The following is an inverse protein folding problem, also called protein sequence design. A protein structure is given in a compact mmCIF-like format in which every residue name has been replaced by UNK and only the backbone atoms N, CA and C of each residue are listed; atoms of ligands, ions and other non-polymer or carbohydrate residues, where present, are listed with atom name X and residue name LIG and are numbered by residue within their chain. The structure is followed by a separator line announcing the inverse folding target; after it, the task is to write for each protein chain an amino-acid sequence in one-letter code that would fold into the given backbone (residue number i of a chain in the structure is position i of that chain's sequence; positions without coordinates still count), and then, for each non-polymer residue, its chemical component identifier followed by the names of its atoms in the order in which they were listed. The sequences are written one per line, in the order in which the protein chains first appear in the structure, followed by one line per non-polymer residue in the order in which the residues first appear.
data_IF_685424336049
#
_entry.id   IF_685424336049
#
_cell.length_a   1.000
_cell.length_b   1.000
_cell.length_c   1.000
_cell.angle_alpha   90.00
_cell.angle_beta   90.00
_cell.angle_gamma   90.00
#
_symmetry.space_group_name_H-M   'P 1'
#
loop_
_entity.id
_entity.type
_entity.pdbx_description
1 polymer ?
#
# COMPACT_ATOMS: atom_id res chain seq x y z
N UNK A 1 -0.44 -24.62 89.08
CA UNK A 1 -0.77 -24.08 87.87
C UNK A 1 0.47 -24.94 86.91
N UNK A 2 -0.22 -26.07 86.51
CA UNK A 2 0.48 -27.19 85.15
C UNK A 2 0.41 -26.55 83.82
N UNK A 3 1.76 -26.15 83.91
CA UNK A 3 2.29 -25.88 82.46
C UNK A 3 2.46 -27.23 81.60
N UNK A 4 1.01 -27.59 80.77
CA UNK A 4 1.61 -28.73 79.71
C UNK A 4 2.28 -28.14 78.48
N UNK A 5 3.86 -28.65 79.03
CA UNK A 5 4.70 -28.48 77.73
C UNK A 5 4.21 -29.03 76.84
N UNK A 6 4.30 -28.32 75.26
CA UNK A 6 3.98 -29.30 74.20
C UNK A 6 4.91 -30.38 73.76
N UNK A 7 3.78 -31.88 73.67
CA UNK A 7 4.91 -32.74 73.49
C UNK A 7 5.99 -32.64 71.88
N UNK A 8 7.11 -33.19 71.68
CA UNK A 8 7.78 -33.34 70.68
C UNK A 8 7.37 -33.61 69.77
N UNK A 9 6.24 -34.81 70.07
CA UNK A 9 5.61 -35.51 69.05
C UNK A 9 4.32 -34.73 68.23
N UNK A 10 4.03 -33.82 68.97
CA UNK A 10 2.74 -32.75 68.67
C UNK A 10 3.41 -31.65 67.61
N UNK A 11 4.58 -31.08 67.74
CA UNK A 11 5.71 -30.71 66.76
C UNK A 11 5.66 -31.38 65.28
N UNK A 12 6.36 -32.41 65.77
CA UNK A 12 6.27 -32.99 64.64
C UNK A 12 4.97 -33.12 63.27
N UNK A 13 4.28 -33.58 63.77
CA UNK A 13 2.70 -34.05 63.78
C UNK A 13 2.30 -32.42 62.84
N UNK A 14 2.45 -31.35 63.90
CA UNK A 14 2.24 -29.82 62.83
C UNK A 14 3.46 -28.96 62.00
N UNK A 15 4.52 -29.49 61.70
CA UNK A 15 5.85 -29.71 61.20
C UNK A 15 5.43 -30.26 59.66
N UNK A 16 4.59 -31.72 60.02
CA UNK A 16 4.52 -32.72 58.40
C UNK A 16 3.41 -32.16 57.97
N UNK A 17 1.94 -31.65 58.78
CA UNK A 17 1.25 -31.10 57.66
C UNK A 17 1.64 -29.88 56.90
N UNK A 18 2.36 -28.83 57.98
CA UNK A 18 3.07 -27.71 57.12
C UNK A 18 3.65 -27.73 55.75
N UNK A 19 4.28 -28.80 56.26
CA UNK A 19 5.07 -28.92 54.65
C UNK A 19 4.13 -29.48 53.94
N UNK A 20 3.13 -30.55 54.09
CA UNK A 20 1.94 -31.04 53.16
C UNK A 20 1.05 -29.95 52.95
N UNK A 21 0.56 -29.07 52.96
CA UNK A 21 0.11 -27.81 53.04
C UNK A 21 0.87 -27.21 52.13
N UNK A 22 2.24 -26.64 52.22
CA UNK A 22 3.14 -25.60 51.80
C UNK A 22 3.58 -26.48 50.25
N UNK A 23 3.47 -28.39 50.28
CA UNK A 23 3.74 -28.86 48.80
C UNK A 23 2.56 -28.47 47.88
N UNK A 24 1.13 -28.64 48.51
CA UNK A 24 0.19 -28.45 47.39
C UNK A 24 0.38 -26.94 47.07
N UNK A 25 0.44 -25.68 47.77
CA UNK A 25 0.37 -24.73 47.15
C UNK A 25 1.49 -23.93 46.60
N UNK A 26 2.70 -25.14 46.68
CA UNK A 26 3.54 -24.70 45.60
C UNK A 26 3.14 -25.45 44.48
N UNK A 27 2.81 -26.18 44.46
CA UNK A 27 2.52 -26.80 43.14
C UNK A 27 1.29 -26.08 42.53
N UNK A 28 0.19 -25.77 43.07
CA UNK A 28 -0.65 -24.96 42.61
C UNK A 28 -0.15 -23.46 42.13
N UNK A 29 0.88 -22.88 42.52
CA UNK A 29 1.82 -21.99 42.14
C UNK A 29 1.91 -22.37 41.10
N UNK A 30 2.98 -23.05 40.98
CA UNK A 30 3.78 -23.57 39.48
C UNK A 30 2.87 -24.08 38.30
N UNK A 31 1.95 -24.72 39.17
CA UNK A 31 1.08 -25.08 37.57
C UNK A 31 0.66 -23.93 37.26
N UNK A 32 -0.03 -22.61 37.88
CA UNK A 32 -0.84 -21.44 37.76
C UNK A 32 0.24 -20.71 36.85
N UNK A 33 1.68 -20.74 37.28
CA UNK A 33 2.64 -19.66 36.42
C UNK A 33 3.07 -20.35 35.39
N UNK A 34 3.53 -21.50 35.13
CA UNK A 34 3.35 -22.18 34.10
C UNK A 34 2.21 -22.31 32.55
N UNK A 35 1.16 -22.15 32.95
CA UNK A 35 -0.21 -22.07 32.32
C UNK A 35 -0.62 -20.38 32.14
N UNK A 36 0.31 -19.60 32.89
CA UNK A 36 -0.18 -17.91 32.50
C UNK A 36 0.79 -18.11 31.28
N UNK A 37 2.36 -18.82 31.53
CA UNK A 37 3.19 -18.36 30.29
C UNK A 37 3.16 -19.00 29.10
N UNK A 38 1.94 -20.78 29.37
CA UNK A 38 1.84 -21.22 28.46
C UNK A 38 0.58 -19.92 27.39
N UNK A 39 -0.30 -19.83 27.71
CA UNK A 39 -1.49 -18.67 27.93
C UNK A 39 -0.65 -17.66 27.19
N UNK A 40 0.13 -16.70 27.92
CA UNK A 40 0.42 -15.84 27.01
C UNK A 40 1.38 -15.96 25.67
N UNK A 41 2.57 -16.56 25.75
CA UNK A 41 3.06 -17.58 24.50
C UNK A 41 2.14 -17.70 23.00
N UNK A 42 1.11 -18.80 23.42
CA UNK A 42 0.07 -18.95 22.81
C UNK A 42 -1.07 -17.68 21.90
N UNK A 43 -1.13 -15.98 22.79
CA UNK A 43 -1.66 -14.92 22.84
C UNK A 43 -0.76 -13.79 22.39
N UNK A 44 0.47 -14.04 22.39
CA UNK A 44 1.20 -12.89 22.08
C UNK A 44 1.82 -13.23 20.28
N UNK A 45 2.12 -14.25 20.73
CA UNK A 45 2.41 -15.18 19.26
C UNK A 45 1.28 -14.57 17.75
N UNK A 46 -0.33 -15.28 18.14
CA UNK A 46 -0.73 -14.78 16.50
C UNK A 46 -0.96 -13.38 16.55
N UNK A 47 -1.05 -12.94 17.34
CA UNK A 47 -1.18 -11.16 17.79
C UNK A 47 -0.35 -10.34 16.83
N UNK A 48 0.95 -10.62 16.59
CA UNK A 48 2.03 -9.91 15.88
C UNK A 48 2.20 -10.48 14.32
N UNK A 49 1.95 -11.49 14.14
CA UNK A 49 1.56 -11.86 12.46
C UNK A 49 0.59 -11.36 12.35
N UNK A 50 -0.85 -11.46 13.07
CA UNK A 50 -1.98 -10.79 13.12
C UNK A 50 -1.85 -9.31 12.49
N UNK A 51 -0.91 -8.71 13.02
CA UNK A 51 -1.03 -7.37 13.14
C UNK A 51 -0.06 -6.53 11.96
N UNK A 52 0.90 -7.58 11.42
CA UNK A 52 1.94 -7.37 10.29
C UNK A 52 1.04 -7.39 9.45
N UNK A 53 0.37 -8.35 8.86
CA UNK A 53 -0.58 -8.61 7.95
C UNK A 53 -1.73 -7.41 7.71
N UNK A 54 -2.19 -7.46 9.00
CA UNK A 54 -3.52 -6.15 9.06
C UNK A 54 -2.88 -5.34 8.60
N UNK A 55 -1.82 -4.55 9.04
CA UNK A 55 -1.24 -3.53 8.42
C UNK A 55 -0.45 -3.40 6.81
N UNK A 56 0.20 -4.96 6.50
CA UNK A 56 -0.14 -5.12 5.23
C UNK A 56 -1.31 -4.49 4.20
N UNK A 57 -2.31 -5.38 4.55
CA UNK A 57 -3.49 -5.58 3.99
C UNK A 57 -4.10 -4.08 3.81
N UNK A 58 -3.87 -3.52 4.97
CA UNK A 58 -4.64 -2.11 4.90
C UNK A 58 -4.04 -0.77 3.50
N UNK A 59 -2.60 -1.44 3.95
CA UNK A 59 -1.91 -0.18 2.68
C UNK A 59 -2.40 -0.65 1.14
N UNK A 60 -2.07 -2.12 1.51
CA UNK A 60 -2.47 -2.60 -0.64
C UNK A 60 -3.42 -2.43 -0.51
N UNK A 61 -4.49 -2.54 0.25
CA UNK A 61 -6.50 -2.62 -0.23
C UNK A 61 -6.65 -0.84 -0.82
N UNK A 62 -5.09 0.39 0.35
CA UNK A 62 -5.23 1.71 -0.55
C UNK A 62 -4.67 1.61 -2.12
N UNK A 63 -3.55 0.49 -2.58
CA UNK A 63 -3.10 0.97 -3.32
C UNK A 63 -3.96 1.23 -4.69
N UNK A 64 -3.44 2.50 -4.84
CA UNK A 64 -4.17 3.63 -6.09
C UNK A 64 -3.17 3.70 -7.02
N UNK A 65 -3.53 3.62 -8.51
CA UNK A 65 -3.12 4.27 -9.92
C UNK A 65 -3.38 5.82 -10.18
N UNK A 66 -3.15 6.94 -9.72
CA UNK A 66 -3.52 8.20 -10.23
C UNK A 66 -3.21 8.94 -11.66
N UNK A 67 -2.46 7.78 -12.37
CA UNK A 67 -1.85 8.26 -13.75
C UNK A 67 -0.31 8.70 -13.80
N UNK A 68 0.00 8.73 -12.33
CA UNK A 68 1.96 9.67 -11.68
C UNK A 68 2.72 8.46 -12.88
N UNK A 69 2.70 8.04 -13.86
CA UNK A 69 3.85 7.60 -14.52
C UNK A 69 3.74 6.41 -14.27
N UNK A 70 4.67 5.19 -14.66
CA UNK A 70 4.75 4.09 -14.90
C UNK A 70 5.13 3.40 -13.57
N UNK A 71 5.84 4.03 -12.82
CA UNK A 71 6.37 3.53 -11.54
C UNK A 71 4.96 3.69 -10.41
N UNK A 72 4.44 2.97 -10.22
CA UNK A 72 3.37 2.80 -9.27
C UNK A 72 3.04 1.77 -8.68
N UNK A 73 3.68 0.85 -9.19
CA UNK A 73 3.80 -1.04 -8.38
C UNK A 73 4.79 -1.61 -9.03
N UNK A 74 5.51 -2.53 -8.27
CA UNK A 74 6.63 -3.19 -8.13
C UNK A 74 6.48 -3.93 -7.32
N UNK A 75 6.96 -5.80 -8.24
CA UNK A 75 7.06 -6.66 -6.48
C UNK A 75 7.87 -7.55 -7.52
N UNK A 76 9.38 -7.45 -6.35
CA UNK A 76 10.16 -8.48 -6.52
C UNK A 76 10.92 -9.54 -5.79
N UNK A 77 10.52 -10.48 -6.75
CA UNK A 77 11.11 -12.15 -5.73
C UNK A 77 12.06 -12.25 -5.87
N UNK A 78 12.28 -12.99 -4.53
CA UNK A 78 13.75 -13.17 -4.35
C UNK A 78 14.03 -14.17 -3.23
N UNK A 79 14.32 -15.53 -3.88
CA UNK A 79 14.70 -16.41 -3.15
C UNK A 79 13.35 -17.61 -3.58
N UNK A 80 13.17 -18.59 -2.65
CA UNK A 80 12.35 -19.54 -3.05
C UNK A 80 11.38 -19.94 -1.60
N UNK A 81 10.19 -19.86 -1.64
CA UNK A 81 9.47 -20.23 -0.51
C UNK A 81 9.61 -19.78 0.83
N UNK A 82 10.77 -21.17 1.29
CA UNK A 82 10.61 -20.83 2.93
C UNK A 82 12.14 -20.00 2.98
N UNK A 83 12.77 -19.17 2.20
CA UNK A 83 14.00 -18.19 1.93
C UNK A 83 13.19 -16.76 1.16
N UNK A 84 12.44 -16.93 1.23
CA UNK A 84 12.27 -16.19 0.33
C UNK A 84 12.19 -14.32 0.90
N UNK A 85 12.53 -13.45 -0.02
CA UNK A 85 13.14 -12.27 0.98
C UNK A 85 12.58 -11.08 0.23
N UNK A 86 11.25 -11.51 -0.71
CA UNK A 86 10.79 -10.44 -1.52
C UNK A 86 10.54 -8.97 -1.01
N UNK A 87 10.22 -8.41 -2.28
CA UNK A 87 10.15 -6.71 -1.59
C UNK A 87 8.82 -6.54 -2.50
N UNK A 88 8.36 -5.51 -2.11
CA UNK A 88 7.05 -4.75 -2.69
C UNK A 88 6.90 -3.61 -2.57
N UNK A 89 6.69 -2.55 -3.64
CA UNK A 89 7.00 -1.20 -3.74
C UNK A 89 5.80 -0.78 -3.69
N UNK A 90 4.52 0.14 -3.39
CA UNK A 90 3.14 0.67 -4.52
C UNK A 90 3.17 2.23 -3.75
N UNK A 91 2.29 2.76 -4.64
CA UNK A 91 1.74 3.59 -4.21
C UNK A 91 0.12 3.93 -3.76
N UNK A 92 -0.43 4.12 -2.51
CA UNK A 92 -1.56 3.64 -1.69
C UNK A 92 -1.68 5.19 -1.19
N UNK A 93 -3.46 5.17 -1.08
CA UNK A 93 -4.16 5.64 -0.28
C UNK A 93 -4.05 5.73 1.15
N UNK A 94 -3.80 4.58 1.53
CA UNK A 94 -3.67 4.23 3.21
C UNK A 94 -2.96 5.43 4.13
N UNK A 95 -3.75 5.84 5.12
CA UNK A 95 -3.54 6.66 6.62
C UNK A 95 -2.30 6.27 6.89
N UNK A 96 -0.85 7.08 6.48
CA UNK A 96 0.22 6.92 7.11
C UNK A 96 0.20 8.70 7.93
N UNK A 97 0.90 8.17 8.71
CA UNK A 97 1.00 9.81 9.61
C UNK A 97 1.91 10.80 9.07
N UNK A 98 1.36 11.98 8.56
CA UNK A 98 1.82 12.69 7.89
C UNK A 98 3.17 13.25 8.47
N UNK A 99 4.24 13.78 8.17
CA UNK A 99 5.63 14.66 8.76
C UNK A 99 5.10 15.88 9.39
N UNK A 100 5.51 16.26 10.26
CA UNK A 100 5.14 17.92 10.77
C UNK A 100 5.37 18.59 9.72
N UNK A 101 6.15 18.49 8.44
CA UNK A 101 6.48 19.40 7.91
C UNK A 101 5.84 20.03 6.56
N UNK A 102 5.84 21.12 5.87
CA UNK A 102 4.77 21.48 4.49
C UNK A 102 5.42 20.22 3.10
N UNK A 103 4.29 19.33 3.36
CA UNK A 103 4.08 18.66 2.05
C UNK A 103 3.53 19.62 1.20
N UNK A 104 3.69 19.20 0.04
CA UNK A 104 3.15 20.42 -1.04
C UNK A 104 1.75 19.59 -1.23
N UNK A 105 1.01 19.98 -1.41
CA UNK A 105 -1.23 19.34 -1.17
C UNK A 105 -1.73 19.15 -1.88
N UNK A 106 -0.49 18.96 -3.30
CA UNK A 106 -0.95 18.16 -4.22
C UNK A 106 -1.31 16.93 -4.03
N UNK A 107 -0.33 15.90 -3.40
CA UNK A 107 0.03 14.91 -2.42
C UNK A 107 -1.02 14.21 -1.76
N UNK A 108 -1.36 15.38 -0.86
CA UNK A 108 -1.80 14.96 0.40
C UNK A 108 -2.69 13.72 1.16
N UNK A 109 -3.37 13.30 -0.04
CA UNK A 109 -4.02 11.26 0.44
C UNK A 109 -3.12 10.47 -0.31
N UNK A 110 -1.79 10.92 -0.62
CA UNK A 110 -1.36 9.92 -1.44
C UNK A 110 0.09 9.29 -0.93
N UNK A 111 0.61 8.44 -0.85
CA UNK A 111 2.19 8.11 -0.20
C UNK A 111 2.36 6.90 -0.97
N UNK A 112 3.67 6.71 -1.18
CA UNK A 112 4.70 5.10 -1.16
C UNK A 112 4.60 4.28 0.04
N UNK A 113 4.43 3.30 -0.25
CA UNK A 113 4.59 2.36 0.94
C UNK A 113 5.34 0.99 0.34
N UNK A 114 6.58 0.88 1.14
CA UNK A 114 7.31 -0.41 0.57
C UNK A 114 7.51 -1.40 1.90
N UNK A 115 7.46 -2.38 1.15
CA UNK A 115 7.56 -4.04 2.43
C UNK A 115 9.42 -4.27 2.12
N UNK A 116 10.35 -4.94 2.62
CA UNK A 116 11.55 -5.27 2.27
C UNK A 116 12.12 -6.17 3.73
N UNK A 117 12.74 -6.99 3.18
CA UNK A 117 13.34 -8.20 4.22
C UNK A 117 15.10 -7.13 4.19
N UNK A 118 15.88 -7.75 5.39
CA UNK A 118 16.95 -7.19 5.32
C UNK A 118 17.74 -8.21 6.45
N UNK A 119 18.94 -8.58 6.57
CA UNK A 119 19.57 -9.45 6.83
C UNK A 119 19.96 -8.74 8.60
N UNK A 120 19.25 -9.17 9.93
CA UNK A 120 19.25 -9.21 10.94
C UNK A 120 20.73 -9.79 11.84
N UNK A 121 21.37 -9.02 12.68
CA UNK A 121 22.67 -9.66 13.19
C UNK A 121 22.37 -11.26 14.52
N UNK A 122 21.46 -11.52 14.46
CA UNK A 122 21.58 -13.06 14.84
C UNK A 122 20.57 -13.92 13.81
N UNK A 123 20.93 -13.81 12.54
CA UNK A 123 20.57 -14.73 11.11
C UNK A 123 19.32 -14.84 10.78
N UNK A 124 18.34 -14.15 11.44
CA UNK A 124 16.70 -13.67 11.00
C UNK A 124 16.89 -12.44 10.58
N UNK A 125 16.09 -12.51 9.65
CA UNK A 125 15.73 -11.19 8.67
C UNK A 125 15.19 -10.02 9.76
N UNK A 126 15.37 -8.56 9.45
CA UNK A 126 14.11 -7.45 10.10
C UNK A 126 13.77 -6.98 8.61
N UNK A 127 12.14 -7.05 8.89
CA UNK A 127 10.91 -6.65 8.41
C UNK A 127 10.87 -4.90 8.34
N UNK A 128 11.46 -4.63 7.12
CA UNK A 128 11.38 -2.88 6.87
C UNK A 128 10.08 -2.20 6.37
N UNK A 129 8.69 -1.56 7.02
CA UNK A 129 8.21 -0.49 5.92
C UNK A 129 8.79 0.55 5.81
N UNK A 130 8.69 1.09 4.15
CA UNK A 130 8.95 2.00 3.60
C UNK A 130 7.87 3.20 3.44
N UNK A 131 8.06 4.84 3.60
CA UNK A 131 7.02 5.51 3.50
C UNK A 131 8.11 6.59 2.74
N UNK A 132 7.33 6.72 1.70
CA UNK A 132 7.63 8.15 0.95
C UNK A 132 6.10 9.27 0.54
N UNK A 133 6.31 10.53 1.22
CA UNK A 133 5.59 11.40 1.09
C UNK A 133 5.34 12.32 0.09
N UNK A 134 6.62 12.42 -0.66
CA UNK A 134 7.42 13.30 -1.69
C UNK A 134 7.35 12.11 -2.88
N UNK A 135 6.45 12.38 -3.70
CA UNK A 135 5.84 11.40 -4.93
C UNK A 135 6.78 12.37 -6.34
N UNK A 136 7.34 13.52 -6.10
CA UNK A 136 8.07 14.43 -7.02
C UNK A 136 9.52 13.54 -7.54
N UNK A 137 10.13 12.82 -6.72
CA UNK A 137 11.14 12.33 -7.07
C UNK A 137 10.95 10.51 -7.51
N UNK A 138 11.46 9.56 -7.74
CA UNK A 138 11.63 8.18 -7.66
C UNK A 138 10.29 7.94 -6.29
N UNK A 139 9.34 7.84 -6.71
CA UNK A 139 8.57 7.26 -5.47
C UNK A 139 8.83 5.96 -5.27
N UNK A 140 9.14 5.32 -5.99
CA UNK A 140 9.44 3.19 -5.02
C UNK A 140 10.80 3.24 -4.53
N UNK A 141 11.69 3.94 -4.51
CA UNK A 141 12.83 3.96 -4.11
C UNK A 141 13.43 5.25 -3.08
N UNK A 142 12.79 5.94 -2.90
CA UNK A 142 12.39 7.38 -2.05
C UNK A 142 11.93 7.14 -0.57
N UNK A 143 11.89 7.70 0.53
CA UNK A 143 11.65 7.56 2.07
C UNK A 143 11.90 6.80 3.10
N UNK A 144 11.22 7.13 4.26
CA UNK A 144 11.91 6.28 5.38
C UNK A 144 11.98 5.28 5.70
N UNK A 145 12.43 4.26 6.18
CA UNK A 145 12.17 3.07 6.20
C UNK A 145 12.23 2.56 8.17
N UNK A 146 11.10 2.23 8.29
CA UNK A 146 11.22 1.89 9.47
C UNK A 146 10.63 0.27 9.75
N UNK A 147 11.74 -0.27 10.52
CA UNK A 147 11.68 -1.39 11.55
C UNK A 147 10.43 -1.90 11.65
N UNK A 148 9.73 -3.04 11.35
CA UNK A 148 8.06 -3.64 12.21
C UNK A 148 8.85 -4.70 12.75
N UNK A 149 9.29 -6.28 12.74
CA UNK A 149 9.66 -6.61 13.44
C UNK A 149 11.23 -7.65 13.09
N UNK A 150 11.88 -7.98 13.83
CA UNK A 150 13.35 -8.71 13.76
C UNK A 150 13.77 -9.97 13.38
N UNK A 151 12.75 -10.65 13.85
CA UNK A 151 12.43 -11.75 13.50
C UNK A 151 11.69 -12.85 12.33
N UNK A 152 12.02 -12.26 11.30
CA UNK A 152 11.16 -12.77 10.06
C UNK A 152 11.75 -13.81 9.39
N UNK A 153 11.69 -15.11 9.20
CA UNK A 153 12.30 -16.15 8.56
C UNK A 153 12.19 -15.67 6.95
N UNK A 154 11.29 -15.95 6.38
CA UNK A 154 11.09 -15.66 4.72
C UNK A 154 9.42 -14.76 4.94
N UNK A 155 9.74 -14.20 3.75
CA UNK A 155 8.04 -13.25 3.37
C UNK A 155 8.39 -13.50 1.46
N UNK A 156 6.90 -13.74 1.34
CA UNK A 156 6.96 -14.04 -0.22
C UNK A 156 5.71 -13.58 -0.67
N UNK A 157 5.56 -12.86 -2.00
CA UNK A 157 4.56 -12.22 -2.52
C UNK A 157 3.95 -12.84 -3.84
N UNK A 158 3.03 -13.15 -4.22
CA UNK A 158 2.69 -13.50 -5.20
C UNK A 158 1.30 -12.84 -5.44
N UNK A 159 1.14 -12.35 -6.71
CA UNK A 159 0.59 -11.40 -7.54
C UNK A 159 -0.90 -12.44 -8.91
N UNK A 160 -2.02 -11.92 -8.93
CA UNK A 160 -2.95 -12.63 -9.66
C UNK A 160 -3.07 -11.69 -10.76
N UNK A 161 -2.62 -12.26 -11.60
CA UNK A 161 -2.77 -11.38 -13.24
C UNK A 161 -4.38 -11.48 -13.43
N UNK A 162 -4.45 -10.84 -14.81
CA UNK A 162 -5.52 -10.69 -15.49
C UNK A 162 -6.26 -11.89 -15.96
N UNK A 163 -5.72 -12.82 -16.26
CA UNK A 163 -5.36 -13.91 -16.65
C UNK A 163 -5.90 -15.28 -15.65
N UNK A 164 -5.57 -14.39 -14.56
CA UNK A 164 -6.05 -15.61 -13.14
C UNK A 164 -4.90 -16.10 -12.83
N UNK A 165 -4.03 -16.47 -13.54
CA UNK A 165 -2.72 -17.32 -13.06
C UNK A 165 -1.98 -16.10 -12.09
N UNK A 166 -0.98 -16.90 -10.76
CA UNK A 166 -0.56 -16.31 -9.64
C UNK A 166 1.13 -16.26 -10.59
N UNK A 167 1.35 -14.99 -10.14
CA UNK A 167 2.82 -14.85 -10.77
C UNK A 167 3.89 -14.10 -9.85
N UNK A 168 5.09 -14.14 -9.45
CA UNK A 168 6.02 -14.14 -8.37
C UNK A 168 6.77 -12.78 -8.34
N UNK A 169 6.67 -11.95 -9.21
CA UNK A 169 6.83 -10.41 -9.88
C UNK A 169 5.85 -10.21 -10.20
N UNK A 170 6.16 -8.61 -10.49
CA UNK A 170 5.61 -7.94 -11.55
C UNK A 170 5.81 -6.58 -11.23
N UNK A 171 5.73 -6.36 -12.48
CA UNK A 171 6.12 -4.38 -12.42
C UNK A 171 5.36 -3.83 -13.43
N UNK A 172 4.60 -3.22 -12.72
CA UNK A 172 3.82 -1.97 -13.98
C UNK A 172 4.30 -1.08 -14.60
N UNK A 173 5.55 -0.54 -14.70
CA UNK A 173 6.33 -0.29 -15.71
C UNK A 173 6.98 -0.97 -17.31
N UNK A 174 6.54 -2.22 -16.86
CA UNK A 174 6.43 -3.17 -17.91
C UNK A 174 5.15 -2.94 -18.87
N UNK A 175 4.00 -2.99 -18.33
CA UNK A 175 2.85 -2.80 -18.69
C UNK A 175 2.25 -1.71 -19.44
N UNK A 176 2.65 -0.52 -18.72
CA UNK A 176 2.32 0.75 -19.22
C UNK A 176 3.57 1.46 -20.34
N UNK A 177 2.57 1.92 -21.33
CA UNK A 177 3.68 2.18 -22.60
C UNK A 177 3.72 3.91 -22.02
N UNK A 178 5.29 4.46 -22.36
CA UNK A 178 5.38 5.52 -21.90
C UNK A 178 4.90 6.90 -22.35
N UNK A 179 4.47 6.35 -23.62
CA UNK A 179 3.51 7.01 -24.55
C UNK A 179 2.13 7.18 -24.10
N UNK A 180 1.39 6.51 -22.98
CA UNK A 180 0.29 6.00 -22.65
C UNK A 180 -0.25 7.31 -21.90
N UNK A 181 0.67 8.23 -21.40
CA UNK A 181 0.00 9.25 -20.51
C UNK A 181 -0.58 10.46 -21.31
N UNK A 182 -1.16 10.77 -22.60
CA UNK A 182 -1.87 11.50 -23.06
C UNK A 182 -3.55 10.69 -23.17
N UNK A 183 -3.68 9.44 -22.82
CA UNK A 183 -5.16 8.66 -23.28
C UNK A 183 -5.71 8.90 -22.03
N UNK A 184 -5.21 9.79 -20.90
CA UNK A 184 -6.24 9.54 -19.73
C UNK A 184 -6.73 11.26 -20.10
N UNK A 185 -8.26 11.31 -19.91
CA UNK A 185 -8.67 12.24 -19.95
C UNK A 185 -8.58 13.94 -18.77
N UNK A 186 -7.76 12.54 -17.34
CA UNK A 186 -7.76 13.98 -16.55
C UNK A 186 -6.44 14.43 -16.53
N UNK A 187 -5.40 13.97 -17.21
CA UNK A 187 -4.45 14.81 -17.46
C UNK A 187 -4.68 15.34 -18.01
N UNK A 188 -5.44 15.57 -19.97
CA UNK A 188 -5.16 16.05 -20.61
C UNK A 188 -6.07 17.87 -20.52
N UNK A 189 -7.07 17.43 -19.54
CA UNK A 189 -7.63 18.69 -18.82
C UNK A 189 -6.89 19.57 -18.49
N UNK A 190 -5.48 19.36 -17.05
CA UNK A 190 -4.75 19.89 -16.61
C UNK A 190 -4.06 20.98 -17.48
N UNK A 191 -3.09 19.65 -18.30
CA UNK A 191 -2.68 20.34 -19.02
C UNK A 191 -3.05 21.57 -20.21
N UNK A 192 -4.19 21.16 -20.65
CA UNK A 192 -5.18 22.17 -21.17
C UNK A 192 -5.81 23.54 -20.32
N UNK A 193 -6.09 23.52 -19.17
CA UNK A 193 -5.94 24.43 -18.12
C UNK A 193 -4.56 25.52 -17.75
N UNK A 194 -3.71 24.31 -17.66
CA UNK A 194 -2.29 25.10 -17.67
C UNK A 194 -1.81 25.74 -18.50
N UNK A 195 -2.31 25.47 -20.46
CA UNK A 195 -1.87 26.13 -21.23
C UNK A 195 -3.08 27.37 -21.52
N UNK A 196 -4.35 27.05 -20.97
CA UNK A 196 -5.40 28.26 -20.93
C UNK A 196 -4.84 29.22 -19.94
N UNK A 197 -4.58 29.30 -18.34
CA UNK A 197 -4.17 29.94 -17.88
C UNK A 197 -2.68 30.52 -18.36
N UNK A 198 -1.90 29.94 -19.02
CA UNK A 198 -0.40 30.43 -19.21
C UNK A 198 -0.66 31.18 -20.67
N UNK A 199 -1.44 30.70 -21.39
CA UNK A 199 -2.14 31.88 -22.65
C UNK A 199 -3.01 33.16 -22.14
N UNK A 200 -3.67 32.44 -21.28
CA UNK A 200 -4.51 34.26 -20.49
C UNK A 200 -3.45 35.08 -20.32
N UNK A 201 -2.77 34.27 -18.94
CA UNK A 201 -1.42 35.56 -18.74
C UNK A 201 -0.64 35.85 -19.26
N UNK A 202 0.05 35.00 -21.16
CA UNK A 202 0.70 35.56 -22.06
C UNK A 202 -0.32 36.82 -22.45
N UNK A 203 -1.75 36.31 -22.96
CA UNK A 203 -2.81 37.34 -23.42
C UNK A 203 -2.61 38.69 -22.55
N UNK A 204 -2.53 38.85 -21.08
CA UNK A 204 -2.50 39.63 -20.57
C UNK A 204 -1.59 40.64 -20.56
N UNK A 205 -0.48 39.39 -20.79
CA UNK A 205 1.25 40.50 -20.81
C UNK A 205 1.38 41.05 -22.28
N UNK A 206 0.53 40.66 -22.95
CA UNK A 206 0.33 41.37 -24.45
C UNK A 206 -0.71 42.16 -24.49
N UNK A 207 -1.14 42.61 -23.46
CA UNK A 207 -2.49 43.20 -23.67
C UNK A 207 -2.05 44.64 -22.72
N UNK A 208 -1.23 44.04 -21.79
CA UNK A 208 -0.05 45.14 -21.46
C UNK A 208 0.49 45.94 -22.30
N UNK A 209 1.27 45.12 -22.80
CA UNK A 209 2.18 45.67 -23.96
C UNK A 209 2.05 46.45 -24.95
N UNK A 210 0.62 45.89 -25.70
CA UNK A 210 -0.58 46.55 -26.14
C UNK A 210 -0.85 48.30 -25.86
N UNK A 211 -1.38 47.98 -24.68
CA UNK A 211 -1.30 49.54 -23.96
C UNK A 211 0.10 50.27 -23.93
N UNK A 212 0.91 49.62 -23.89
CA UNK A 212 1.88 50.70 -23.74
C UNK A 212 2.13 50.84 -25.66
N UNK A 213 1.88 50.43 -26.75
CA UNK A 213 2.30 50.50 -28.15
C UNK A 213 1.15 51.37 -28.50
N UNK A 214 -0.23 51.23 -28.04
CA UNK A 214 -1.28 51.85 -28.73
C UNK A 214 -1.28 53.34 -28.47
N UNK A 215 0.07 54.63 -28.06
CA UNK A 215 -0.06 55.32 -28.52
C UNK A 215 0.88 55.55 -30.03
N UNK A 216 0.74 54.87 -31.01
CA UNK A 216 0.88 54.90 -32.29
C UNK A 216 0.03 53.99 -33.24
N UNK A 217 -1.53 54.64 -33.77
CA UNK A 217 -1.86 53.51 -34.73
C UNK A 217 -0.94 53.80 -35.86
N UNK A 218 -0.96 52.91 -37.33
CA UNK A 218 -2.50 52.36 -38.22
C UNK A 218 -1.96 51.60 -38.96
N UNK A 219 -2.98 50.44 -39.53
CA UNK A 219 -3.08 50.36 -40.96
C UNK A 219 -3.15 48.57 -40.83
N UNK A 220 -4.59 48.06 -41.29
CA UNK A 220 -5.11 47.24 -42.54
C UNK A 220 -5.17 46.12 -42.53
N UNK A 221 -6.23 45.34 -42.90
CA UNK A 221 -6.90 44.02 -43.23
C UNK A 221 -6.06 43.25 -44.31
N UNK A 222 -6.42 42.00 -44.02
CA UNK A 222 -6.34 40.85 -45.14
C UNK A 222 -6.76 39.65 -44.29
N UNK A 223 -7.63 38.75 -45.53
CA UNK A 223 -8.17 37.26 -45.45
C UNK A 223 -7.98 36.11 -46.00
N UNK A 224 -8.16 35.51 -46.31
CA UNK A 224 -8.23 34.22 -46.77
C UNK A 224 -8.36 32.38 -46.14
N UNK A 225 -8.97 31.42 -46.52
CA UNK A 225 -8.79 30.25 -46.46
C UNK A 225 -7.67 28.94 -46.37
N UNK A 226 -7.96 27.47 -46.36
CA UNK A 226 -8.51 27.04 -46.71
C UNK A 226 -8.59 25.55 -46.91
N UNK A 227 -9.46 24.48 -46.18
CA UNK A 227 -9.52 23.19 -45.97
C UNK A 227 -8.76 21.83 -45.71
N UNK A 228 -9.71 21.20 -44.80
CA UNK A 228 -9.41 20.34 -44.33
C UNK A 228 -9.48 19.10 -45.48
N UNK A 229 -8.73 18.05 -45.29
CA UNK A 229 -8.95 16.29 -46.30
C UNK A 229 -9.59 15.40 -45.52
N UNK A 230 -10.50 14.94 -45.54
CA UNK A 230 -10.87 13.35 -44.43
C UNK A 230 -10.43 12.11 -45.75
N UNK A 231 -10.41 11.33 -44.90
CA UNK A 231 -9.87 9.79 -45.66
C UNK A 231 -11.18 8.98 -45.13
N UNK A 232 -11.80 8.37 -45.77
CA UNK A 232 -12.83 7.14 -45.19
C UNK A 232 -12.10 5.71 -44.49
N UNK A 233 -12.82 5.64 -43.32
CA UNK A 233 -12.29 4.17 -43.09
C UNK A 233 -13.96 4.07 -41.81
N UNK A 234 -14.97 3.25 -41.99
CA UNK A 234 -16.02 3.40 -41.60
C UNK A 234 -16.16 2.72 -39.87
N UNK A 235 -16.31 4.19 -39.07
CA UNK A 235 -16.81 3.89 -37.80
C UNK A 235 -18.50 3.78 -37.57
N UNK A 236 -18.72 2.68 -36.45
CA UNK A 236 -19.91 2.57 -36.06
C UNK A 236 -20.12 3.61 -35.09
N UNK A 237 -21.62 3.86 -34.95
CA UNK A 237 -22.26 4.20 -33.68
C UNK A 237 -21.85 3.70 -32.55
N UNK A 238 -20.60 4.24 -31.55
CA UNK A 238 -20.13 3.89 -30.24
C UNK A 238 -18.67 4.31 -30.65
N UNK A 239 -18.20 3.50 -31.59
CA UNK A 239 -16.35 4.00 -31.87
C UNK A 239 -15.80 5.74 -31.18
N UNK A 240 -17.00 6.53 -31.13
CA UNK A 240 -16.32 7.66 -30.93
C UNK A 240 -16.51 8.43 -29.52
N UNK A 241 -15.73 9.37 -29.17
CA UNK A 241 -16.06 10.01 -28.23
C UNK A 241 -16.94 11.32 -28.61
N UNK A 242 -18.06 11.37 -27.67
CA UNK A 242 -18.71 12.99 -28.06
C UNK A 242 -18.28 14.02 -27.89
N UNK A 243 -17.32 14.31 -26.93
CA UNK A 243 -15.97 15.09 -26.74
C UNK A 243 -15.15 15.69 -27.55
N UNK A 244 -14.49 14.68 -27.98
CA UNK A 244 -13.10 14.58 -28.83
C UNK A 244 -13.34 14.39 -29.88
N UNK A 245 -14.20 13.71 -30.84
CA UNK A 245 -14.30 12.93 -31.69
C UNK A 245 -13.60 12.21 -32.02
N UNK A 246 -12.63 11.80 -31.08
CA UNK A 246 -11.68 10.34 -31.61
C UNK A 246 -12.55 9.14 -30.86
N UNK A 247 -11.22 8.58 -32.07
CA UNK A 247 -11.70 7.09 -31.94
C UNK A 247 -11.42 6.08 -30.26
N UNK A 248 -12.30 5.59 -30.00
CA UNK A 248 -12.17 5.05 -28.68
C UNK A 248 -10.89 3.79 -28.82
N UNK A 249 -10.03 3.30 -28.23
CA UNK A 249 -9.37 2.30 -28.68
C UNK A 249 -10.12 1.12 -28.67
N UNK A 250 -10.34 -0.08 -29.16
CA UNK A 250 -11.02 -1.56 -29.03
C UNK A 250 -9.80 -2.28 -28.12
N UNK A 251 -8.59 -1.78 -27.42
CA UNK A 251 -7.76 -2.45 -26.68
C UNK A 251 -8.14 -2.09 -24.90
N UNK A 252 -8.17 -2.92 -24.23
CA UNK A 252 -8.21 -3.04 -22.86
C UNK A 252 -7.08 -2.32 -22.40
N UNK A 253 -7.64 -0.95 -22.14
CA UNK A 253 -6.30 -0.27 -21.23
C UNK A 253 -5.69 -1.20 -20.15
N UNK A 254 -4.21 -0.99 -20.43
CA UNK A 254 -3.40 -2.09 -19.13
C UNK A 254 -3.52 -1.93 -17.87
N UNK A 255 -3.74 -2.87 -17.26
CA UNK A 255 -3.90 -2.66 -15.79
C UNK A 255 -2.76 -3.03 -14.99
N UNK A 256 -2.21 -1.58 -15.01
CA UNK A 256 -0.81 -1.99 -13.77
C UNK A 256 -0.98 -2.33 -12.64
N UNK A 257 -1.95 -2.54 -11.79
CA UNK A 257 -2.14 -3.42 -10.85
C UNK A 257 -2.53 -4.63 -10.62
N UNK A 258 -2.18 -5.25 -10.04
CA UNK A 258 -2.76 -6.72 -10.05
C UNK A 258 -4.06 -6.56 -9.30
N UNK A 259 -4.46 -8.58 -9.79
CA UNK A 259 -6.61 -8.31 -8.79
C UNK A 259 -6.32 -8.59 -7.82
N UNK A 260 -5.25 -9.44 -7.38
CA UNK A 260 -4.99 -9.96 -6.03
C UNK A 260 -3.82 -10.01 -5.58
N UNK A 261 -3.25 -9.71 -4.05
CA UNK A 261 -1.76 -9.99 -4.07
C UNK A 261 -2.01 -10.99 -2.93
N UNK A 262 -1.25 -12.21 -3.18
CA UNK A 262 -0.76 -13.11 -1.59
C UNK A 262 -0.06 -12.73 -0.71
N UNK A 263 0.02 -12.94 0.18
CA UNK A 263 1.29 -12.56 0.94
C UNK A 263 1.42 -14.10 1.95
N UNK A 264 2.54 -14.75 2.29
CA UNK A 264 3.06 -15.57 2.94
C UNK A 264 4.22 -14.99 4.08
N UNK A 265 4.15 -15.20 4.98
CA UNK A 265 4.95 -14.34 6.12
C UNK A 265 5.33 -15.63 7.42
N UNK A 266 6.44 -16.04 7.51
CA UNK A 266 7.25 -16.94 8.10
C UNK A 266 7.99 -16.13 9.10
N UNK A 267 7.56 -16.31 10.63
CA UNK A 267 8.02 -15.96 11.20
C UNK A 267 8.58 -16.86 12.97
N UNK A 268 9.68 -16.56 13.18
CA UNK A 268 10.39 -17.23 13.81
C UNK A 268 9.93 -16.16 15.85
N UNK A 269 9.45 -17.26 16.45
CA UNK A 269 9.14 -16.62 18.16
C UNK A 269 10.24 -16.38 19.02
N UNK A 270 10.36 -16.05 19.91
CA UNK A 270 11.33 -15.80 21.17
C UNK A 270 10.36 -15.13 22.14
N UNK A 271 10.77 -15.93 23.46
CA UNK A 271 10.38 -15.63 24.82
C UNK A 271 11.19 -14.73 25.01
N UNK A 272 11.10 -14.07 26.52
CA UNK A 272 12.12 -13.01 27.76
C UNK A 272 12.83 -13.68 27.67
N UNK A 273 13.54 -15.21 27.36
CA UNK A 273 14.80 -15.56 27.47
C UNK A 273 15.49 -16.09 26.31
N UNK A 274 15.42 -15.80 24.93
CA UNK A 274 15.69 -16.10 23.68
C UNK A 274 14.30 -16.73 22.48
N UNK A 275 15.43 -17.24 21.52
CA UNK A 275 13.93 -17.96 20.34
C UNK A 275 14.11 -19.20 21.19
N UNK A 276 12.38 -19.40 21.01
CA UNK A 276 11.15 -20.75 21.52
C UNK A 276 12.00 -21.44 20.56
N UNK A 277 12.36 -22.62 21.28
CA UNK A 277 12.85 -23.63 20.13
C UNK A 277 11.37 -25.37 20.20
N UNK A 278 11.08 -25.71 19.42
CA UNK A 278 10.26 -26.94 18.63
C UNK A 278 10.93 -28.22 19.65
N UNK A 279 10.40 -29.02 19.93
CA UNK A 279 10.78 -30.42 20.09
C UNK A 279 11.70 -30.91 19.65
N UNK A 280 12.36 -30.32 18.62
CA UNK A 280 13.87 -31.12 18.13
C UNK A 280 15.20 -29.60 18.11
N UNK A 281 14.90 -28.88 18.76
CA UNK A 281 15.74 -27.84 18.94
C UNK A 281 15.79 -26.98 18.12
N UNK A 282 14.67 -26.74 17.08
CA UNK A 282 14.97 -26.07 16.21
C UNK A 282 13.82 -24.66 16.69
N UNK A 283 14.16 -23.24 16.14
CA UNK A 283 13.33 -22.27 16.16
C UNK A 283 11.76 -22.50 15.82
N UNK A 284 11.30 -22.45 16.55
CA UNK A 284 9.75 -22.40 16.65
C UNK A 284 8.77 -21.39 15.40
N UNK A 285 8.52 -21.74 14.30
CA UNK A 285 7.94 -20.97 13.29
C UNK A 285 6.64 -21.51 12.72
N UNK A 286 5.94 -20.15 12.69
CA UNK A 286 4.52 -19.70 12.51
C UNK A 286 4.25 -19.28 10.91
N UNK A 287 3.69 -19.93 10.23
CA UNK A 287 3.37 -19.30 9.09
C UNK A 287 1.84 -18.16 9.09
N UNK A 288 1.83 -17.40 8.45
CA UNK A 288 0.26 -16.44 8.35
C UNK A 288 0.34 -16.25 6.65
N UNK A 289 -0.68 -16.33 6.40
CA UNK A 289 -1.30 -16.42 4.54
C UNK A 289 -2.44 -15.36 4.63
N UNK A 290 -2.38 -14.45 3.31
CA UNK A 290 -3.73 -13.75 3.48
C UNK A 290 -3.28 -13.55 1.79
N UNK A 291 -5.01 -13.43 1.34
CA UNK A 291 -5.28 -13.06 -0.13
C UNK A 291 -5.79 -11.60 0.10
N UNK A 292 -4.71 -10.02 -0.52
CA UNK A 292 -5.66 -9.01 -0.45
C UNK A 292 -5.97 -8.37 -2.14
N UNK A 293 -7.21 -8.72 -2.25
CA UNK A 293 -7.88 -8.22 -3.16
C UNK A 293 -7.75 -6.86 -3.23
N UNK A 294 -7.21 -6.50 -4.21
CA UNK A 294 -6.94 -4.78 -5.19
C UNK A 294 -8.14 -4.49 -5.80
N UNK A 295 -9.01 -3.61 -5.32
CA UNK A 295 -10.32 -3.21 -5.77
C UNK A 295 -9.90 -2.18 -6.95
N UNK A 296 -9.04 -2.11 -7.71
CA UNK A 296 -8.67 -1.23 -8.62
C UNK A 296 -9.18 -2.15 -10.06
N UNK A 297 -9.95 -2.56 -9.96
CA UNK A 297 -10.43 -3.87 -11.40
C UNK A 297 -11.70 -2.89 -11.96
N UNK A 298 -12.45 -2.40 -11.41
CA UNK A 298 -13.38 -1.05 -12.26
C UNK A 298 -12.93 0.10 -12.16
N UNK A 299 -12.27 1.15 -12.82
CA UNK A 299 -12.44 1.95 -13.07
C UNK A 299 -13.94 2.62 -13.27
N UNK A 300 -14.80 2.94 -12.21
CA UNK A 300 -16.37 3.99 -12.21
C UNK A 300 -15.42 5.09 -13.07
N UNK A 301 -16.33 5.70 -14.14
CA UNK A 301 -15.85 6.30 -14.88
C UNK A 301 -16.94 7.36 -14.58
N UNK A 302 -16.64 8.23 -13.77
CA UNK A 302 -17.70 9.46 -13.19
C UNK A 302 -18.23 10.09 -14.34
N UNK A 303 -18.97 9.82 -14.89
CA UNK A 303 -19.53 10.88 -15.66
C UNK A 303 -19.62 11.93 -15.42
N UNK A 304 -19.04 13.44 -15.87
CA UNK A 304 -19.09 14.51 -15.80
C UNK A 304 -20.60 15.05 -14.89
N UNK A 305 -21.17 15.46 -13.47
CA UNK A 305 -22.11 15.98 -13.46
C UNK A 305 -22.65 17.10 -14.16
N UNK A 306 -22.15 17.63 -14.86
CA UNK A 306 -22.67 18.97 -15.41
C UNK A 306 -23.33 18.40 -17.07
N UNK A 307 -23.20 17.49 -17.20
CA UNK A 307 -23.65 16.58 -18.76
C UNK A 307 -25.15 15.97 -18.51
N UNK A 308 -25.39 15.80 -17.14
CA UNK A 308 -27.09 15.22 -16.58
C UNK A 308 -27.60 16.64 -16.03
N UNK A 309 -27.03 17.52 -16.68
CA UNK A 309 -27.77 19.31 -16.16
C UNK A 309 -28.55 19.64 -17.77
N UNK A 310 -27.77 19.23 -18.55
CA UNK A 310 -28.16 20.04 -19.90
C UNK A 310 -29.13 19.26 -20.65
N UNK A 311 -29.36 18.09 -19.92
CA UNK A 311 -30.71 17.16 -20.60
C UNK A 311 -32.15 17.41 -20.27
N UNK A 312 -32.27 18.67 -19.66
CA UNK A 312 -33.58 18.91 -18.58
C UNK A 312 -34.45 20.49 -18.98
N UNK A 313 -33.86 20.55 -20.34
CA UNK A 313 -34.64 20.99 -20.85
C UNK A 313 -36.03 20.54 -22.25
N UNK A 314 -36.78 20.26 -21.18
CA UNK A 314 -37.79 19.91 -21.75
C UNK A 314 -39.07 21.33 -21.83
N UNK A 315 -39.24 21.97 -22.53
CA UNK A 315 -40.21 23.02 -23.02
C UNK A 315 -41.31 22.83 -22.44
N UNK A 316 -42.46 23.80 -21.79
CA UNK A 316 -43.67 23.69 -20.41
C UNK A 316 -44.54 24.13 -21.69
#
# INVERSE_FOLDING_TARGET
MQQRGFTLVELIVVLGIFTLVMSMCYTILDTTLEADRRIHKTTLTGKVGEAILGQMRRDLQGAAWRGLGPEVFRGEDHGDDDNAEDSIDFITTSPVPEPEDETPSWTGELSSVGYALRPGEDGDQVLFRRVAWDLTSDPLDSGVRTAIYDRVQALNFEYLDIEGEWVGNWDASELLPEENLTDFPYLDEREFQAELEAEEQAASAADAAVAAAASGLEGTTGNTGNQSSASEGGLRPGDIDPATGEVIPDEPLPLPLPRAVRIVLYLHYSDEKGQLLDADGAPYEEVFSTIVPLLVSDQILVEDPETLLDGSNVDF
#
